data_IF_294902500388
#
_entry.id   IF_294902500388
#
_cell.length_a   1.000
_cell.length_b   1.000
_cell.length_c   1.000
_cell.angle_alpha   90.00
_cell.angle_beta   90.00
_cell.angle_gamma   90.00
#
_symmetry.space_group_name_H-M   'P 1'
#
loop_
_entity.id
_entity.type
_entity.pdbx_description
1 polymer ?
#
# COMPACT_ATOMS: atom_id res chain seq x y z
N UNK A 1 17.61 -0.47 1.69
CA UNK A 1 16.00 -0.60 2.12
C UNK A 1 15.67 0.60 2.52
N UNK A 2 15.85 1.33 3.55
CA UNK A 2 15.88 2.83 4.02
C UNK A 2 15.47 3.82 2.90
N UNK A 3 16.32 4.07 1.88
CA UNK A 3 16.30 5.02 0.82
C UNK A 3 15.16 5.00 -0.21
N UNK A 4 14.84 3.46 -0.30
CA UNK A 4 13.53 3.21 -0.99
C UNK A 4 12.66 3.50 -0.29
N UNK A 5 12.29 2.70 1.38
CA UNK A 5 11.27 3.68 2.11
C UNK A 5 11.00 4.71 1.75
N UNK A 6 11.80 5.83 2.03
CA UNK A 6 11.76 7.51 2.11
C UNK A 6 11.61 7.86 0.61
N UNK A 7 11.83 7.25 -0.38
CA UNK A 7 11.31 7.54 -1.74
C UNK A 7 9.65 7.01 -2.07
N UNK A 8 9.17 5.65 -1.33
CA UNK A 8 7.98 5.85 -1.35
C UNK A 8 6.95 6.90 -0.48
N UNK A 9 7.74 6.70 0.72
CA UNK A 9 6.69 7.86 1.65
C UNK A 9 6.61 9.07 1.07
N UNK A 10 7.63 9.63 0.12
CA UNK A 10 7.90 11.05 -0.60
C UNK A 10 6.65 10.84 -1.56
N UNK A 11 6.86 9.98 -2.55
CA UNK A 11 5.72 9.97 -3.31
C UNK A 11 3.80 9.64 -3.02
N UNK A 12 4.01 8.84 -2.01
CA UNK A 12 2.69 8.86 -1.30
C UNK A 12 2.37 10.38 -0.83
N UNK A 13 3.21 11.33 0.17
CA UNK A 13 2.71 12.08 0.29
C UNK A 13 2.58 12.87 -0.97
N UNK A 14 3.14 13.29 -2.30
CA UNK A 14 3.01 13.82 -3.35
C UNK A 14 1.94 13.77 -3.76
N UNK A 15 1.40 12.34 -3.70
CA UNK A 15 -0.29 11.63 -4.17
C UNK A 15 -1.10 12.17 -3.25
N UNK A 16 -1.15 12.15 -2.08
CA UNK A 16 -1.72 12.60 -1.46
C UNK A 16 -2.46 14.22 -1.55
N UNK A 17 -1.34 14.89 -1.53
CA UNK A 17 -1.32 16.18 -1.51
C UNK A 17 -2.37 16.83 -3.54
N UNK A 18 -1.30 16.10 -4.09
CA UNK A 18 -2.13 15.95 -5.45
C UNK A 18 -3.63 15.72 -5.74
N UNK A 19 -4.07 14.47 -5.05
CA UNK A 19 -5.50 14.30 -4.77
C UNK A 19 -6.43 15.09 -3.60
N UNK A 20 -5.74 16.05 -2.95
CA UNK A 20 -6.76 16.67 -1.98
C UNK A 20 -7.00 18.40 -2.91
N UNK A 21 -5.64 18.83 -4.03
CA UNK A 21 -5.91 19.66 -4.82
C UNK A 21 -6.86 19.10 -5.85
N UNK A 22 -6.54 18.38 -6.22
CA UNK A 22 -7.71 17.47 -7.13
C UNK A 22 -9.42 17.86 -6.88
N UNK A 23 -9.59 17.07 -5.73
CA UNK A 23 -10.64 17.22 -4.72
C UNK A 23 -11.31 18.80 -4.32
N UNK A 24 -10.68 19.55 -4.20
CA UNK A 24 -10.96 20.81 -4.08
C UNK A 24 -11.03 21.66 -5.54
N UNK A 25 -10.42 21.30 -6.79
CA UNK A 25 -10.82 21.59 -8.05
C UNK A 25 -12.63 21.07 -8.70
N UNK A 26 -12.26 19.70 -8.03
CA UNK A 26 -14.13 19.10 -8.51
C UNK A 26 -14.84 20.22 -7.72
N UNK A 27 -14.80 19.96 -6.34
CA UNK A 27 -15.69 21.15 -5.10
C UNK A 27 -15.92 22.27 -6.11
N UNK A 28 -15.08 22.88 -6.56
CA UNK A 28 -15.19 24.82 -6.76
C UNK A 28 -15.81 24.32 -7.83
N UNK A 29 -15.90 23.11 -8.85
CA UNK A 29 -16.06 23.01 -10.44
C UNK A 29 -17.93 22.58 -10.44
N UNK A 30 -18.57 22.17 -9.28
CA UNK A 30 -19.57 22.01 -9.04
C UNK A 30 -20.92 22.55 -9.21
N UNK A 31 -20.99 23.65 -8.64
CA UNK A 31 -21.74 24.83 -8.77
C UNK A 31 -21.78 25.23 -10.97
N UNK A 32 -20.35 25.21 -11.31
CA UNK A 32 -20.60 25.60 -12.63
C UNK A 32 -21.17 24.19 -14.05
N UNK A 33 -20.78 22.83 -12.84
CA UNK A 33 -21.42 21.56 -13.71
C UNK A 33 -23.11 21.84 -13.43
N UNK A 34 -23.49 22.19 -12.41
CA UNK A 34 -25.28 22.44 -12.25
C UNK A 34 -25.84 23.49 -12.81
N UNK A 35 -25.00 24.75 -13.00
CA UNK A 35 -25.36 25.97 -14.10
C UNK A 35 -25.55 25.10 -15.68
N UNK A 36 -24.68 24.29 -15.85
CA UNK A 36 -24.44 23.60 -17.11
C UNK A 36 -25.58 22.83 -17.60
N UNK A 37 -25.44 22.03 -16.65
CA UNK A 37 -26.74 20.83 -16.37
C UNK A 37 -28.41 21.55 -16.72
N UNK A 38 -28.28 22.83 -16.15
CA UNK A 38 -30.03 23.63 -16.31
C UNK A 38 -29.93 24.66 -17.29
N UNK A 39 -28.56 24.24 -18.21
CA UNK A 39 -28.92 25.68 -19.59
C UNK A 39 -28.58 27.15 -19.30
N UNK A 40 -28.40 27.06 -17.87
CA UNK A 40 -28.20 28.35 -17.52
C UNK A 40 -26.83 29.32 -17.61
N UNK A 41 -25.81 28.67 -19.03
CA UNK A 41 -24.25 29.35 -19.27
C UNK A 41 -24.46 29.95 -20.03
N UNK A 42 -24.05 31.03 -20.69
CA UNK A 42 -23.84 31.89 -22.13
C UNK A 42 -22.93 30.84 -22.68
N UNK A 43 -22.56 30.98 -24.15
CA UNK A 43 -21.54 30.57 -24.93
C UNK A 43 -20.12 30.92 -24.75
N UNK A 44 -19.91 32.12 -24.27
CA UNK A 44 -18.95 32.33 -23.53
C UNK A 44 -18.55 31.44 -22.29
N UNK A 45 -19.53 31.32 -21.20
CA UNK A 45 -19.55 30.54 -19.98
C UNK A 45 -19.31 29.10 -20.19
N UNK A 46 -19.88 28.77 -21.08
CA UNK A 46 -19.21 27.00 -21.97
C UNK A 46 -18.20 27.00 -22.45
N UNK A 47 -18.10 27.84 -23.05
CA UNK A 47 -16.54 27.90 -23.51
C UNK A 47 -15.38 28.03 -22.67
N UNK A 48 -15.55 29.10 -21.55
CA UNK A 48 -14.50 28.77 -20.58
C UNK A 48 -14.98 27.59 -19.86
N UNK A 49 -15.74 26.92 -19.52
CA UNK A 49 -15.83 25.90 -18.68
C UNK A 49 -15.47 24.84 -19.22
N UNK A 50 -15.21 24.36 -20.71
CA UNK A 50 -14.85 23.76 -21.50
C UNK A 50 -13.49 23.63 -21.45
N UNK A 51 -12.78 24.65 -21.47
CA UNK A 51 -11.40 24.71 -21.42
C UNK A 51 -10.65 24.95 -19.82
N UNK A 52 -11.64 24.90 -19.03
CA UNK A 52 -11.29 24.60 -17.36
C UNK A 52 -11.26 23.00 -17.20
N UNK A 53 -12.27 22.31 -17.71
CA UNK A 53 -12.45 21.31 -17.76
C UNK A 53 -10.93 20.50 -18.64
N UNK A 54 -10.50 20.91 -19.94
CA UNK A 54 -9.33 20.54 -20.54
C UNK A 54 -8.30 21.03 -19.68
N UNK A 55 -8.17 21.88 -18.38
CA UNK A 55 -7.02 22.21 -17.79
C UNK A 55 -7.01 21.30 -16.91
N UNK A 56 -8.52 20.53 -15.94
CA UNK A 56 -8.19 19.85 -15.02
C UNK A 56 -7.17 18.17 -15.42
N UNK A 57 -7.92 18.15 -16.85
CA UNK A 57 -7.34 16.70 -17.21
C UNK A 57 -6.23 16.38 -16.92
N UNK A 58 -5.03 16.93 -17.08
CA UNK A 58 -3.83 16.97 -16.57
C UNK A 58 -3.17 16.96 -15.26
N UNK A 59 -4.03 17.22 -14.40
CA UNK A 59 -4.27 17.25 -12.85
C UNK A 59 -4.39 15.47 -12.56
N UNK A 60 -5.45 15.04 -13.20
CA UNK A 60 -6.00 14.17 -13.06
C UNK A 60 -4.85 12.88 -13.08
N UNK A 61 -4.47 13.57 -14.31
CA UNK A 61 -3.50 12.43 -15.14
C UNK A 61 -1.91 12.26 -14.44
N UNK A 62 -1.77 13.91 -13.90
CA UNK A 62 -0.56 13.56 -12.66
C UNK A 62 -1.29 12.52 -11.31
N UNK A 63 -2.14 12.50 -10.65
CA UNK A 63 -2.44 12.05 -9.67
C UNK A 63 -2.29 10.44 -10.30
N UNK A 64 -2.78 10.23 -10.95
CA UNK A 64 -2.45 8.51 -11.84
C UNK A 64 -1.23 8.08 -12.17
N UNK A 65 0.02 9.38 -12.19
CA UNK A 65 1.23 8.71 -12.55
C UNK A 65 1.98 8.89 -10.85
N UNK A 66 1.15 9.57 -10.80
CA UNK A 66 2.27 9.91 -9.11
C UNK A 66 1.60 8.49 -7.90
N UNK A 67 0.42 8.13 -7.96
CA UNK A 67 -0.06 6.49 -7.46
C UNK A 67 0.40 5.66 -8.20
N UNK A 68 0.58 5.40 -9.48
CA UNK A 68 1.04 4.28 -10.06
C UNK A 68 2.90 4.32 -9.87
N UNK A 69 3.28 5.71 -9.79
CA UNK A 69 4.84 5.73 -9.22
C UNK A 69 5.26 5.26 -7.57
N UNK A 70 4.14 5.79 -6.75
CA UNK A 70 3.97 5.56 -5.99
C UNK A 70 4.26 3.71 -5.41
N UNK A 71 3.06 3.12 -6.19
CA UNK A 71 3.13 1.84 -6.23
C UNK A 71 4.37 0.78 -6.52
N UNK A 72 5.00 0.94 -7.31
CA UNK A 72 6.48 0.78 -7.74
C UNK A 72 7.30 0.86 -6.67
N UNK A 73 7.39 2.12 -6.65
CA UNK A 73 8.37 1.96 -5.31
C UNK A 73 7.99 1.32 -3.96
N UNK A 74 6.60 1.46 -3.62
CA UNK A 74 6.09 0.66 -2.97
C UNK A 74 6.44 -1.36 -2.73
N UNK A 75 6.11 -1.38 -3.92
CA UNK A 75 6.60 -2.86 -4.18
C UNK A 75 7.95 -3.09 -4.53
N UNK A 76 8.77 -2.15 -4.49
CA UNK A 76 10.42 -2.71 -4.47
C UNK A 76 10.91 -2.73 -3.33
N UNK A 77 10.33 -1.94 -2.18
CA UNK A 77 10.55 -1.51 -1.18
C UNK A 77 10.13 -3.36 -0.32
N UNK A 78 8.79 -3.57 -0.54
CA UNK A 78 8.12 -4.99 -0.17
C UNK A 78 9.19 -6.00 -1.02
N UNK A 79 9.48 -5.93 -2.04
CA UNK A 79 10.26 -7.11 -2.50
C UNK A 79 11.78 -6.90 -1.56
N UNK A 80 12.19 -6.02 -1.38
CA UNK A 80 13.77 -5.49 -0.79
C UNK A 80 13.63 -6.11 0.72
N UNK A 81 12.40 -5.90 1.09
CA UNK A 81 12.05 -6.05 2.84
C UNK A 81 11.61 -7.97 3.18
N UNK A 82 11.52 -8.31 1.64
CA UNK A 82 11.60 -10.17 1.68
C UNK A 82 12.41 -10.40 2.08
N UNK A 83 13.42 -10.44 0.75
CA UNK A 83 14.02 -10.70 0.58
C UNK A 83 15.53 -10.57 2.21
N UNK A 84 15.75 -9.21 2.59
CA UNK A 84 15.83 -9.54 3.46
C UNK A 84 15.53 -10.05 4.70
N UNK A 85 14.54 -10.84 4.99
CA UNK A 85 13.73 -11.62 6.02
C UNK A 85 14.56 -12.90 5.65
N UNK A 86 14.44 -13.44 4.40
CA UNK A 86 15.02 -14.49 3.74
C UNK A 86 16.09 -14.73 4.47
N UNK A 87 17.18 -13.54 4.13
CA UNK A 87 18.42 -13.93 4.67
C UNK A 87 18.91 -13.91 6.01
N UNK A 88 17.78 -12.74 6.85
CA UNK A 88 17.84 -13.25 8.48
C UNK A 88 17.36 -14.15 8.88
N UNK A 89 16.66 -15.17 8.31
CA UNK A 89 16.00 -16.37 8.70
C UNK A 89 17.15 -17.06 8.19
N UNK A 90 18.13 -16.84 9.32
CA UNK A 90 18.94 -17.90 9.51
C UNK A 90 18.56 -19.89 9.86
N UNK A 91 18.92 -20.20 9.33
CA UNK A 91 18.93 -22.25 9.64
C UNK A 91 18.90 -22.58 11.29
N UNK A 92 19.74 -21.77 12.20
CA UNK A 92 20.42 -21.97 13.37
C UNK A 92 18.97 -21.17 14.39
N UNK A 93 18.25 -20.29 13.63
CA UNK A 93 17.61 -19.47 14.59
C UNK A 93 16.06 -20.20 14.98
N UNK A 94 15.26 -19.67 16.02
CA UNK A 94 14.37 -20.92 16.38
C UNK A 94 13.01 -20.64 15.53
N UNK A 95 12.70 -21.88 15.12
CA UNK A 95 11.48 -21.65 13.96
C UNK A 95 10.00 -21.06 14.79
N UNK A 96 9.75 -19.96 13.66
CA UNK A 96 8.37 -19.78 14.10
C UNK A 96 7.62 -20.80 13.99
N UNK A 97 6.22 -20.59 14.65
CA UNK A 97 5.58 -22.21 15.14
C UNK A 97 4.28 -21.95 14.00
N UNK A 98 4.75 -22.00 12.53
CA UNK A 98 4.04 -22.41 11.48
C UNK A 98 4.83 -23.07 10.78
N UNK A 99 3.95 -24.25 10.66
CA UNK A 99 4.28 -25.01 9.82
C UNK A 99 4.88 -24.73 8.11
N UNK A 100 6.36 -24.08 8.17
CA UNK A 100 7.12 -23.34 7.39
C UNK A 100 7.33 -24.57 6.53
N UNK A 101 6.74 -24.64 5.24
CA UNK A 101 7.79 -25.63 3.70
C UNK A 101 8.60 -25.36 4.08
N UNK A 102 10.06 -26.03 4.70
CA UNK A 102 11.39 -25.23 4.50
C UNK A 102 11.84 -24.93 3.26
N UNK A 103 11.20 -25.37 2.13
CA UNK A 103 11.71 -24.61 1.26
C UNK A 103 11.20 -23.06 0.66
N UNK A 104 10.23 -22.58 1.97
CA UNK A 104 9.81 -21.67 1.35
C UNK A 104 10.10 -20.28 2.40
N UNK A 105 10.80 -20.99 3.52
CA UNK A 105 11.61 -19.79 4.72
C UNK A 105 9.61 -19.28 5.47
N UNK A 106 9.76 -18.04 6.36
CA UNK A 106 9.28 -17.88 6.84
C UNK A 106 7.67 -17.25 6.42
N UNK A 107 7.35 -17.61 4.73
CA UNK A 107 6.94 -17.01 4.51
C UNK A 107 5.41 -17.86 3.59
N UNK A 108 4.50 -17.84 3.76
CA UNK A 108 3.22 -18.38 3.39
C UNK A 108 2.82 -18.16 1.80
N UNK A 109 3.49 -17.45 1.11
CA UNK A 109 3.54 -17.22 -0.37
C UNK A 109 4.87 -17.36 -1.34
N UNK A 110 4.82 -17.46 -2.02
CA UNK A 110 5.95 -18.07 -3.35
C UNK A 110 6.44 -16.33 -3.25
N UNK A 111 7.65 -16.30 -3.69
CA UNK A 111 8.52 -14.56 -3.78
C UNK A 111 7.22 -13.86 -4.90
N UNK A 112 7.45 -14.55 -6.05
CA UNK A 112 6.63 -13.80 -7.43
C UNK A 112 5.20 -13.18 -7.10
N UNK A 113 4.34 -13.88 -5.67
CA UNK A 113 3.30 -13.44 -5.12
C UNK A 113 3.06 -11.91 -4.69
N UNK A 114 4.88 -11.72 -4.35
CA UNK A 114 4.83 -10.19 -3.67
C UNK A 114 4.26 -9.33 -5.01
N UNK A 115 4.64 -9.25 -6.19
CA UNK A 115 3.88 -8.49 -7.51
C UNK A 115 2.83 -8.82 -7.50
N UNK A 116 2.71 -10.32 -7.92
CA UNK A 116 1.66 -10.73 -9.32
C UNK A 116 0.10 -10.76 -7.85
N UNK A 117 0.67 -10.60 -6.40
CA UNK A 117 -0.72 -10.11 -6.05
C UNK A 117 -1.79 -9.31 -6.44
N UNK A 118 -0.89 -8.43 -7.03
CA UNK A 118 -1.26 -6.40 -7.12
C UNK A 118 -2.15 -6.66 -8.35
N UNK A 119 -1.95 -7.55 -9.24
CA UNK A 119 -2.65 -7.50 -10.22
C UNK A 119 -3.64 -8.51 -10.54
N UNK A 120 -3.82 -9.51 -9.77
CA UNK A 120 -4.67 -10.71 -9.59
C UNK A 120 -6.20 -10.03 -8.89
N UNK A 121 -7.10 -9.85 -9.69
CA UNK A 121 -8.15 -9.41 -9.71
C UNK A 121 -9.05 -10.02 -8.15
N UNK A 122 -8.78 -11.42 -8.32
CA UNK A 122 -9.17 -12.12 -6.85
C UNK A 122 -8.64 -12.19 -5.66
N UNK A 123 -7.09 -12.52 -6.01
CA UNK A 123 -6.45 -12.58 -4.58
C UNK A 123 -5.61 -11.27 -4.15
N UNK A 124 -5.94 -10.39 -5.25
CA UNK A 124 -5.30 -9.17 -4.93
C UNK A 124 -6.22 -8.19 -3.35
N UNK A 125 -7.45 -9.18 -2.83
CA UNK A 125 -8.09 -8.44 -1.38
C UNK A 125 -7.47 -9.11 -0.40
N UNK A 126 -6.70 -10.38 -0.65
CA UNK A 126 -6.20 -10.72 0.69
C UNK A 126 -4.42 -10.82 1.21
N UNK A 127 -3.90 -11.54 -0.27
CA UNK A 127 -2.42 -11.96 -0.59
C UNK A 127 -1.39 -10.82 -0.31
N UNK A 128 -1.84 -9.49 -0.99
CA UNK A 128 -0.83 -8.53 -0.30
C UNK A 128 -0.93 -8.45 1.40
N UNK A 129 -2.15 -8.21 2.01
CA UNK A 129 -2.34 -8.38 3.39
C UNK A 129 -1.30 -9.49 4.15
N UNK A 130 -1.73 -10.56 3.09
CA UNK A 130 -0.79 -11.39 3.97
C UNK A 130 0.40 -11.60 4.28
N UNK A 131 0.86 -10.84 2.21
CA UNK A 131 2.55 -10.83 2.28
C UNK A 131 3.23 -9.28 3.71
N UNK A 132 2.47 -8.58 3.73
CA UNK A 132 3.29 -7.60 4.31
C UNK A 132 2.95 -7.94 5.70
N UNK A 133 2.09 -9.36 6.63
CA UNK A 133 1.83 -9.64 7.73
C UNK A 133 2.93 -10.47 7.78
N UNK A 134 3.47 -11.40 6.88
CA UNK A 134 4.72 -12.44 6.95
C UNK A 134 5.51 -11.15 7.04
N UNK A 135 5.97 -10.92 6.54
CA UNK A 135 7.61 -9.75 6.57
C UNK A 135 7.33 -8.74 7.38
N UNK A 136 6.55 -8.44 8.19
CA UNK A 136 6.77 -7.65 9.78
C UNK A 136 6.73 -8.91 10.25
N UNK A 137 6.23 -10.17 10.58
CA UNK A 137 6.26 -11.25 11.67
C UNK A 137 7.69 -11.23 11.07
N UNK A 138 8.43 -12.09 10.17
CA UNK A 138 9.66 -12.18 10.31
C UNK A 138 10.69 -11.13 10.54
N UNK A 139 10.33 -10.07 10.60
CA UNK A 139 11.18 -8.77 10.69
C UNK A 139 11.20 -8.87 12.42
N UNK A 140 10.31 -8.69 13.49
CA UNK A 140 10.05 -8.78 14.52
C UNK A 140 11.37 -9.08 15.40
N UNK A 141 11.73 -8.27 16.51
CA UNK A 141 12.73 -8.25 16.90
C UNK A 141 12.48 -9.94 18.05
N UNK A 142 13.60 -10.92 18.30
CA UNK A 142 13.09 -12.20 19.15
C UNK A 142 12.58 -11.78 20.54
N UNK A 143 11.97 -11.82 20.90
CA UNK A 143 11.14 -12.33 22.42
C UNK A 143 9.74 -10.74 22.55
N UNK A 144 10.08 -9.77 21.36
CA UNK A 144 9.04 -9.07 21.20
C UNK A 144 7.44 -9.89 21.27
N UNK A 145 6.80 -9.30 22.05
CA UNK A 145 5.43 -9.86 22.04
C UNK A 145 4.69 -8.40 20.50
N UNK A 146 4.11 -8.74 19.91
CA UNK A 146 3.59 -8.22 18.75
C UNK A 146 2.68 -7.05 19.32
N UNK A 147 3.07 -5.91 19.61
CA UNK A 147 1.93 -4.41 20.12
C UNK A 147 0.67 -4.62 19.19
N UNK A 148 -0.01 -4.30 19.77
CA UNK A 148 -1.57 -4.15 19.97
C UNK A 148 -1.55 -3.34 18.24
N UNK A 149 -0.48 -1.99 18.32
CA UNK A 149 -0.59 -0.96 17.75
C UNK A 149 0.30 -1.76 16.30
N UNK A 150 0.77 -2.26 15.88
CA UNK A 150 1.36 -3.04 14.79
C UNK A 150 0.35 -3.62 14.34
N UNK A 151 -0.25 -4.65 14.82
CA UNK A 151 -1.24 -5.21 14.24
C UNK A 151 -2.86 -4.02 13.41
N UNK A 152 -3.32 -3.04 14.74
CA UNK A 152 -3.86 -1.87 14.02
C UNK A 152 -3.55 -1.29 13.24
N UNK A 153 -2.23 -0.68 12.73
CA UNK A 153 -1.61 -0.39 11.62
C UNK A 153 -2.09 -1.37 10.32
N UNK A 154 -1.66 -1.91 10.61
CA UNK A 154 -1.83 -3.35 9.44
C UNK A 154 -2.96 -3.48 9.07
N UNK A 155 -4.40 -3.63 10.04
CA UNK A 155 -5.68 -3.95 9.78
C UNK A 155 -6.10 -2.87 9.11
N UNK A 156 -5.76 -1.37 9.99
CA UNK A 156 -6.21 0.21 9.34
C UNK A 156 -5.51 0.76 7.82
N UNK A 157 -4.18 -0.14 7.38
CA UNK A 157 -3.70 0.26 6.42
C UNK A 157 -4.13 -0.59 4.75
N UNK A 158 -4.40 -2.03 5.25
CA UNK A 158 -5.40 -3.03 4.63
C UNK A 158 -7.00 -2.09 4.46
N UNK A 159 -7.77 -1.83 5.39
CA UNK A 159 -8.96 -1.73 5.19
C UNK A 159 -9.33 -0.58 4.68
N UNK A 160 -8.68 0.76 4.60
CA UNK A 160 -8.26 1.99 4.07
C UNK A 160 -7.74 2.18 2.29
N UNK A 161 -7.07 1.02 2.37
CA UNK A 161 -6.49 0.48 0.60
C UNK A 161 -7.46 -0.28 0.40
N UNK A 162 -8.04 -1.00 0.88
CA UNK A 162 -9.50 -1.95 0.19
C UNK A 162 -10.57 -0.68 0.07
N UNK A 163 -11.05 -0.04 0.59
CA UNK A 163 -11.76 1.17 0.87
C UNK A 163 -11.75 1.99 -0.25
N UNK A 164 -10.52 2.45 -0.46
CA UNK A 164 -10.81 3.43 -1.19
C UNK A 164 -10.38 2.76 -2.69
N UNK A 165 -10.16 1.74 -3.17
CA UNK A 165 -10.67 0.94 -4.14
C UNK A 165 -11.83 0.49 -4.47
N UNK A 166 -12.77 0.41 -3.41
CA UNK A 166 -13.70 -0.17 -3.38
C UNK A 166 -14.70 1.16 -4.29
N UNK A 167 -14.73 2.54 -3.34
CA UNK A 167 -15.16 3.63 -3.76
C UNK A 167 -15.03 4.04 -5.04
N UNK A 168 -13.46 4.05 -5.23
CA UNK A 168 -13.44 4.80 -6.70
C UNK A 168 -13.64 4.16 -7.75
N UNK A 169 -13.41 2.68 -7.79
CA UNK A 169 -14.02 1.43 -9.09
C UNK A 169 -15.69 1.76 -8.82
N UNK A 170 -16.05 1.39 -7.57
CA UNK A 170 -17.12 0.95 -7.66
C UNK A 170 -18.51 2.19 -8.24
N UNK A 171 -17.94 3.80 -7.14
CA UNK A 171 -18.33 4.67 -7.18
C UNK A 171 -18.19 5.06 -8.82
N UNK A 172 -17.03 5.09 -9.64
CA UNK A 172 -16.73 5.49 -11.40
C UNK A 172 -17.66 4.99 -11.54
N UNK A 173 -17.76 3.54 -11.42
CA UNK A 173 -18.75 2.67 -12.06
C UNK A 173 -20.35 3.13 -12.46
N UNK A 174 -20.66 2.91 -10.83
CA UNK A 174 -22.25 3.86 -10.97
C UNK A 174 -22.45 4.93 -11.42
N UNK A 175 -21.27 5.88 -11.48
CA UNK A 175 -21.00 7.41 -11.98
C UNK A 175 -21.60 7.24 -13.79
N UNK A 176 -20.45 6.27 -14.00
CA UNK A 176 -20.28 6.03 -15.39
C UNK A 176 -21.92 5.51 -16.34
N UNK A 177 -22.51 4.17 -15.45
CA UNK A 177 -23.71 3.38 -15.61
C UNK A 177 -24.79 4.85 -15.60
N UNK A 178 -24.56 5.74 -14.16
CA UNK A 178 -25.67 6.69 -14.53
C UNK A 178 -25.31 7.61 -16.00
N UNK A 179 -24.57 8.18 -15.60
CA UNK A 179 -23.99 9.04 -17.45
C UNK A 179 -24.61 8.07 -18.85
N UNK A 180 -24.08 7.02 -19.13
CA UNK A 180 -25.03 6.13 -19.98
C UNK A 180 -26.38 6.29 -19.74
N UNK A 181 -26.78 5.83 -19.13
CA UNK A 181 -28.44 5.98 -18.83
C UNK A 181 -29.22 7.38 -18.87
N UNK A 182 -28.40 8.21 -18.66
CA UNK A 182 -28.53 9.46 -19.18
C UNK A 182 -28.79 9.95 -20.49
N UNK A 183 -27.65 9.36 -20.85
CA UNK A 183 -27.03 10.08 -22.08
C UNK A 183 -28.07 9.33 -23.73
N UNK A 184 -28.35 7.81 -22.88
CA UNK A 184 -29.86 6.88 -23.90
C UNK A 184 -30.96 7.90 -23.85
N UNK A 185 -31.15 8.30 -22.86
CA UNK A 185 -32.43 9.07 -22.44
C UNK A 185 -32.56 10.54 -23.34
N UNK A 186 -31.28 11.44 -23.35
CA UNK A 186 -30.94 12.13 -24.30
C UNK A 186 -31.14 12.17 -25.51
N UNK A 187 -30.82 10.91 -25.79
CA UNK A 187 -31.01 10.55 -27.35
C UNK A 187 -33.07 10.30 -27.70
N UNK A 188 -33.46 9.46 -27.07
CA UNK A 188 -34.33 9.38 -26.88
C UNK A 188 -35.25 10.34 -27.10
N UNK A 189 -35.35 11.23 -26.09
CA UNK A 189 -36.09 13.09 -26.22
C UNK A 189 -35.59 13.59 -27.98
N UNK A 190 -34.54 13.18 -27.73
CA UNK A 190 -34.12 14.27 -29.31
C UNK A 190 -34.44 13.78 -30.74
N UNK A 191 -34.96 11.95 -30.41
CA UNK A 191 -35.23 11.23 -31.73
C UNK A 191 -36.89 11.39 -32.06
N UNK A 192 -37.35 11.56 -30.66
CA UNK A 192 -38.52 11.36 -30.00
C UNK A 192 -39.53 13.24 -30.86
N UNK A 193 -39.63 13.38 -32.29
CA UNK A 193 -40.07 14.84 -32.48
C UNK A 193 -41.93 14.60 -32.61
N UNK A 194 -42.15 13.13 -32.57
CA UNK A 194 -43.95 13.21 -32.13
C UNK A 194 -44.79 13.47 -30.81
N UNK A 195 -45.06 13.95 -31.21
CA UNK A 195 -46.31 14.42 -29.93
C UNK A 195 -46.64 13.67 -28.56
N UNK A 196 -46.54 12.41 -29.50
CA UNK A 196 -47.41 11.15 -28.65
C UNK A 196 -46.61 10.43 -27.69
N UNK A 197 -45.26 10.95 -27.64
CA UNK A 197 -44.47 9.95 -26.89
C UNK A 197 -44.22 10.71 -25.65
N UNK A 198 -44.22 9.45 -24.42
CA UNK A 198 -44.36 9.96 -23.14
C UNK A 198 -43.66 10.84 -22.61
N UNK A 199 -44.11 11.99 -22.07
CA UNK A 199 -43.62 13.21 -21.69
C UNK A 199 -42.32 12.44 -20.71
N UNK A 200 -41.26 13.06 -21.28
CA UNK A 200 -39.78 13.02 -20.51
C UNK A 200 -39.77 14.34 -20.02
N UNK A 201 -39.82 14.10 -18.82
CA UNK A 201 -39.76 15.27 -17.45
C UNK A 201 -38.02 15.78 -17.63
N UNK A 202 -37.38 16.93 -18.54
CA UNK A 202 -36.77 17.04 -18.82
C UNK A 202 -36.05 17.87 -17.18
N UNK A 203 -36.64 18.23 -16.30
CA UNK A 203 -36.13 18.52 -14.97
C UNK A 203 -35.70 17.57 -14.27
N UNK A 204 -36.59 16.43 -14.35
CA UNK A 204 -35.80 15.06 -13.51
C UNK A 204 -34.88 14.43 -14.27
N UNK A 205 -34.17 14.70 -15.67
CA UNK A 205 -33.52 14.21 -15.60
C UNK A 205 -32.18 14.96 -15.15
N UNK A 206 -32.16 16.82 -15.22
CA UNK A 206 -31.00 17.19 -15.22
C UNK A 206 -30.87 17.13 -13.58
N UNK A 207 -32.29 16.99 -12.88
CA UNK A 207 -31.86 16.50 -11.44
C UNK A 207 -30.99 15.38 -10.89
N UNK A 208 -31.03 14.35 -11.83
CA UNK A 208 -30.55 12.83 -11.73
C UNK A 208 -29.21 13.63 -11.69
N UNK A 209 -28.65 13.86 -13.06
CA UNK A 209 -27.23 14.30 -13.23
C UNK A 209 -26.33 15.08 -12.46
N UNK A 210 -26.95 16.01 -11.44
CA UNK A 210 -26.88 16.89 -10.49
C UNK A 210 -26.38 16.25 -9.25
N UNK A 211 -27.08 14.94 -9.10
CA UNK A 211 -27.12 14.17 -7.64
C UNK A 211 -26.27 13.12 -8.77
N UNK A 212 -25.90 12.62 -9.77
CA UNK A 212 -24.70 11.93 -9.62
C UNK A 212 -23.11 12.89 -9.89
N UNK A 213 -23.09 13.67 -10.20
CA UNK A 213 -21.93 14.81 -10.12
C UNK A 213 -21.88 15.44 -8.77
N UNK A 214 -23.07 15.65 -7.68
CA UNK A 214 -22.39 15.09 -6.09
C UNK A 214 -21.66 14.03 -6.11
N UNK A 215 -22.76 13.03 -6.01
CA UNK A 215 -22.39 11.60 -6.00
C UNK A 215 -21.04 11.39 -5.88
N UNK A 216 -20.36 11.93 -7.59
CA UNK A 216 -19.01 12.03 -7.41
C UNK A 216 -18.00 12.62 -6.92
N UNK A 217 -18.41 14.13 -6.36
CA UNK A 217 -17.42 14.81 -5.69
C UNK A 217 -17.58 13.95 -4.62
N UNK A 218 -18.31 13.77 -4.04
CA UNK A 218 -18.35 12.93 -1.98
C UNK A 218 -17.79 11.62 -2.46
N UNK A 219 -17.93 10.70 -3.20
CA UNK A 219 -16.50 9.67 -3.47
C UNK A 219 -15.83 9.95 -3.53
N UNK A 220 -15.25 10.73 -4.44
CA UNK A 220 -13.67 11.34 -4.35
C UNK A 220 -13.09 11.65 -3.29
N UNK A 221 -13.81 12.67 -2.66
CA UNK A 221 -13.75 12.89 -1.19
C UNK A 221 -13.68 12.11 -0.65
N UNK A 222 -14.14 10.98 0.20
CA UNK A 222 -14.00 9.64 0.82
C UNK A 222 -13.02 8.69 0.60
N UNK A 223 -12.80 8.95 -0.98
CA UNK A 223 -11.76 7.86 -1.53
C UNK A 223 -10.20 8.79 -1.13
N UNK A 224 -9.91 10.15 -1.52
CA UNK A 224 -8.90 11.14 -0.89
C UNK A 224 -9.22 10.93 0.57
N UNK A 225 -9.85 10.93 1.38
CA UNK A 225 -9.03 10.25 2.90
C UNK A 225 -9.12 9.26 3.07
N UNK A 226 -9.77 7.85 2.64
CA UNK A 226 -8.67 7.10 2.61
C UNK A 226 -7.55 6.97 2.24
N UNK A 227 -7.40 7.13 1.36
CA UNK A 227 -5.62 7.29 0.68
C UNK A 227 -5.02 7.80 1.41
N UNK A 228 -5.32 8.80 2.11
CA UNK A 228 -4.53 9.30 2.97
C UNK A 228 -4.18 8.76 4.28
N UNK A 229 -5.10 8.38 4.60
CA UNK A 229 -5.13 7.32 5.95
C UNK A 229 -4.29 6.28 5.31
N UNK A 230 -4.46 5.01 4.32
CA UNK A 230 -3.73 4.00 4.16
C UNK A 230 -2.44 4.42 3.35
N UNK A 231 -2.03 5.37 3.13
CA UNK A 231 -0.47 6.25 2.79
C UNK A 231 0.21 6.68 4.39
N UNK A 232 -0.35 7.34 5.61
CA UNK A 232 0.29 7.67 6.55
C UNK A 232 0.23 5.76 7.06
N UNK A 233 -0.54 5.11 7.24
CA UNK A 233 -0.73 3.57 7.90
C UNK A 233 0.28 2.83 7.57
N UNK A 234 0.65 3.08 5.91
CA UNK A 234 1.73 2.03 5.22
C UNK A 234 3.04 2.82 5.56
N UNK A 235 3.22 4.11 5.67
CA UNK A 235 3.81 4.82 5.92
C UNK A 235 4.75 4.59 7.07
N UNK A 236 4.16 4.17 8.00
CA UNK A 236 3.84 4.11 9.46
C UNK A 236 4.91 2.45 9.48
N UNK A 237 4.36 1.71 8.84
CA UNK A 237 4.24 0.34 8.56
C UNK A 237 5.99 0.02 7.77
N UNK A 238 6.07 0.86 6.76
CA UNK A 238 7.27 0.86 6.51
C UNK A 238 8.73 1.12 6.99
N UNK A 239 8.31 2.38 8.09
CA UNK A 239 9.68 2.89 8.42
C UNK A 239 9.67 1.74 9.91
N UNK A 240 8.66 1.31 10.21
CA UNK A 240 8.82 -0.09 11.57
C UNK A 240 9.55 -0.85 11.17
N UNK A 241 9.48 -1.91 10.11
CA UNK A 241 9.95 -2.76 9.44
C UNK A 241 11.11 -2.32 8.99
N UNK A 242 11.46 -1.36 8.48
CA UNK A 242 12.86 -1.13 8.07
C UNK A 242 13.66 -1.01 9.25
N UNK A 243 13.17 -0.06 10.04
CA UNK A 243 14.09 -0.13 11.50
C UNK A 243 14.61 -1.45 11.87
N UNK A 244 13.62 -2.01 12.13
CA UNK A 244 13.48 -3.51 12.48
C UNK A 244 14.62 -4.63 12.35
N UNK A 245 14.54 -4.58 10.90
CA UNK A 245 15.43 -5.27 9.73
C UNK A 245 16.47 -4.21 9.94
N UNK A 246 16.71 -3.32 10.09
CA UNK A 246 18.58 -2.93 10.13
C UNK A 246 19.34 -2.51 11.81
N UNK A 247 18.51 -3.15 12.55
CA UNK A 247 18.68 -3.32 13.61
C UNK A 247 19.21 -4.68 13.98
N UNK A 248 18.54 -5.47 13.14
CA UNK A 248 19.12 -7.24 13.26
C UNK A 248 19.97 -7.28 12.29
N UNK A 249 20.69 -6.20 10.94
CA UNK A 249 21.84 -6.03 10.50
C UNK A 249 23.10 -6.05 10.93
N UNK A 250 22.60 -5.02 11.53
CA UNK A 250 23.73 -4.02 12.38
C UNK A 250 24.42 -5.17 13.80
N UNK A 251 25.53 -5.80 13.96
CA UNK A 251 25.62 -6.48 15.41
C UNK A 251 25.83 -5.24 15.93
N UNK A 252 25.04 -5.81 17.39
CA UNK A 252 25.25 -4.58 18.50
C UNK A 252 26.93 -4.31 18.53
N UNK A 253 27.46 -3.52 18.84
CA UNK A 253 28.80 -2.90 18.88
C UNK A 253 29.53 -3.97 19.98
N UNK A 254 30.44 -4.75 19.99
CA UNK A 254 31.03 -5.61 20.26
C UNK A 254 31.47 -4.31 21.50
N UNK A 255 30.90 -4.78 22.41
CA UNK A 255 31.70 -3.85 23.84
C UNK A 255 32.93 -4.80 24.00
N UNK A 256 34.03 -3.89 23.88
CA UNK A 256 35.29 -4.91 24.32
C UNK A 256 35.27 -4.79 25.49
N UNK A 257 34.85 -5.78 26.04
CA UNK A 257 34.45 -6.35 27.23
C UNK A 257 35.70 -7.72 27.15
N UNK A 258 36.28 -7.84 25.99
CA UNK A 258 37.64 -8.83 26.27
C UNK A 258 38.17 -8.57 27.08
N UNK A 259 38.15 -9.13 28.43
CA UNK A 259 38.88 -9.05 29.18
C UNK A 259 40.12 -9.73 29.32
N UNK A 260 41.06 -9.43 28.88
CA UNK A 260 42.18 -9.82 28.46
C UNK A 260 42.04 -11.60 29.23
N UNK A 261 42.28 -12.73 28.05
CA UNK A 261 41.88 -13.91 28.87
C UNK A 261 43.62 -13.38 29.21
N UNK A 262 43.65 -13.91 30.88
CA UNK A 262 44.46 -14.25 31.74
C UNK A 262 45.37 -15.35 30.82
N UNK A 263 46.69 -15.32 30.60
CA UNK A 263 47.41 -16.25 29.95
C UNK A 263 47.48 -17.45 30.56
N UNK A 264 47.42 -18.72 29.68
CA UNK A 264 46.90 -20.06 30.29
C UNK A 264 48.08 -20.12 31.43
N UNK A 265 47.31 -19.95 32.85
CA UNK A 265 48.31 -20.86 33.86
C UNK A 265 48.43 -22.14 33.65
N UNK A 266 49.74 -22.25 33.31
CA UNK A 266 50.30 -23.56 32.93
C UNK A 266 50.06 -24.58 34.07
N UNK A 267 49.28 -25.46 33.98
CA UNK A 267 49.15 -26.41 34.80
C UNK A 267 50.38 -27.06 34.88
N UNK A 268 50.49 -27.75 36.43
CA UNK A 268 51.92 -28.38 36.81
C UNK A 268 51.93 -29.89 35.82
N UNK A 269 53.42 -29.79 34.91
CA UNK A 269 53.50 -30.91 34.32
C UNK A 269 53.44 -32.16 35.47
N UNK A 270 52.30 -33.18 35.71
CA UNK A 270 52.46 -34.81 36.22
C UNK A 270 53.52 -35.23 36.08
N UNK A 271 54.72 -35.29 36.51
CA UNK A 271 55.73 -36.15 36.14
C UNK A 271 54.93 -37.67 36.72
N UNK A 272 53.98 -38.39 35.29
CA UNK A 272 54.23 -39.93 35.62
C UNK A 272 55.36 -40.19 35.81
N UNK A 273 55.60 -41.38 37.21
CA UNK A 273 56.61 -42.22 36.83
C UNK A 273 56.16 -43.44 35.87
N UNK A 274 57.62 -43.83 35.15
CA UNK A 274 57.25 -44.58 34.09
C UNK A 274 57.56 -45.90 34.55
N UNK A 275 55.89 -46.70 33.72
CA UNK A 275 56.43 -48.24 34.50
C UNK A 275 57.99 -48.95 34.12
N UNK A 276 58.44 -49.36 35.32
CA UNK A 276 59.67 -49.93 35.78
C UNK A 276 59.35 -51.04 34.28
N UNK A 277 60.68 -51.89 33.84
CA UNK A 277 60.77 -52.79 32.92
C UNK A 277 60.86 -53.78 33.78
N UNK A 278 60.31 -54.85 33.60
CA UNK A 278 60.99 -56.23 34.13
C UNK A 278 62.36 -56.64 33.81
N UNK A 279 63.57 -56.56 34.81
CA UNK A 279 64.82 -57.55 34.01
C UNK A 279 64.11 -58.46 34.50
N UNK A 280 64.82 -59.52 33.68
CA UNK A 280 64.98 -60.85 33.15
C UNK A 280 66.12 -61.24 33.36
N UNK A 281 67.08 -61.32 34.24
CA UNK A 281 68.36 -62.40 34.58
C UNK A 281 68.24 -63.71 34.56
N UNK A 282 69.50 -64.52 34.32
CA UNK A 282 70.05 -65.53 33.20
C UNK A 282 69.23 -67.04 33.79
#
# INVERSE_FOLDING_TARGET
LRKVAIVSIVLMGLTALAAVIQCVLLWRSYDEVKRFVYGLLSEEEINRGVQSIAGTGPLLNLVSYLLMGTGIAFLIWLWQARENTDFLYSPFAPRPAFPADPTRGPHRRASGWVVGSWFCPIVQFWYPFQIVDDIAKASEPPGATRSGRMRALLYGWWATWTGFWVILVGGGTVALIGFIVWFIRLIEVADSSDASSPYVDIYDMQDFMVRVALGVDIGFTVATVLLIVAGIAASLLMLQITDWQQTRVTPPPVRDTVRPLDPPQYAPRYHHPGPGFPTYGP
#
